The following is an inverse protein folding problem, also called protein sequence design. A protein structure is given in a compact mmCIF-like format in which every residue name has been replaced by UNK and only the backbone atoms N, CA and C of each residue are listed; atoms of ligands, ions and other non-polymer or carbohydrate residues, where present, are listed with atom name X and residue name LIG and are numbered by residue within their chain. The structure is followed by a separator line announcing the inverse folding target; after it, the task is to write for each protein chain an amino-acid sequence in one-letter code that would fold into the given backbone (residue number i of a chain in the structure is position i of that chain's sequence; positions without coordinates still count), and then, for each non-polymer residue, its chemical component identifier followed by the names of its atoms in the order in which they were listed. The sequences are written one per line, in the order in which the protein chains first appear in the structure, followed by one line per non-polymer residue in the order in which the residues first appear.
data_IF_393003623956
#
_entry.id   IF_393003623956
#
_cell.length_a   1.000
_cell.length_b   1.000
_cell.length_c   1.000
_cell.angle_alpha   90.00
_cell.angle_beta   90.00
_cell.angle_gamma   90.00
#
_symmetry.space_group_name_H-M   'P 1'
#
loop_
_entity.id
_entity.type
_entity.pdbx_description
1 polymer ?
#
# COMPACT_ATOMS: atom_id res chain seq x y z
N UNK A 1 -1.11 19.95 70.33
CA UNK A 1 -1.55 18.38 69.93
C UNK A 1 -1.69 18.65 68.24
N UNK A 2 -1.01 17.99 67.94
CA UNK A 2 -0.61 18.27 65.97
C UNK A 2 -1.61 17.55 65.08
N UNK A 3 -1.84 18.02 64.07
CA UNK A 3 -2.88 17.54 63.21
C UNK A 3 -2.36 16.41 62.03
N UNK A 4 -2.71 15.06 62.40
CA UNK A 4 -2.40 14.01 62.19
C UNK A 4 -2.11 14.10 60.41
N UNK A 5 -3.27 14.22 59.92
CA UNK A 5 -3.68 14.79 58.41
C UNK A 5 -2.80 14.83 57.15
N UNK A 6 -1.37 14.74 57.65
CA UNK A 6 -0.63 15.61 56.60
C UNK A 6 0.48 14.58 56.57
N UNK A 7 0.64 13.24 57.03
CA UNK A 7 1.90 12.81 56.77
C UNK A 7 1.43 11.66 55.95
N UNK A 8 0.15 11.08 55.33
CA UNK A 8 -0.21 10.42 54.04
C UNK A 8 0.07 10.88 52.84
N UNK A 9 0.40 12.03 52.55
CA UNK A 9 0.07 12.61 51.04
C UNK A 9 1.09 12.62 50.33
N UNK A 10 2.62 12.15 50.83
CA UNK A 10 3.95 12.09 50.57
C UNK A 10 4.82 11.05 49.57
N UNK A 11 4.34 10.02 50.32
CA UNK A 11 5.09 8.43 49.55
C UNK A 11 3.85 7.76 49.19
N UNK A 12 2.98 8.36 48.32
CA UNK A 12 1.76 7.23 47.66
C UNK A 12 2.06 7.48 45.82
N UNK A 13 3.46 8.46 45.53
CA UNK A 13 3.56 8.99 44.87
C UNK A 13 4.60 8.26 43.98
N UNK A 14 5.26 6.87 44.63
CA UNK A 14 6.11 6.31 43.63
C UNK A 14 6.16 4.79 43.87
N UNK A 15 4.56 4.27 43.56
CA UNK A 15 4.92 2.96 43.79
C UNK A 15 3.41 2.16 43.08
N UNK A 16 3.02 2.68 42.08
CA UNK A 16 1.86 2.59 41.00
C UNK A 16 2.48 2.42 40.19
N UNK A 17 3.31 1.80 39.52
CA UNK A 17 4.01 1.79 37.61
C UNK A 17 3.85 0.10 37.73
N UNK A 18 2.77 0.01 38.04
CA UNK A 18 1.48 -1.53 37.24
C UNK A 18 1.27 -1.07 35.95
N UNK A 19 2.26 -1.66 35.30
CA UNK A 19 1.88 -1.87 34.00
C UNK A 19 0.62 -2.21 33.21
N UNK A 20 0.55 -1.36 32.24
CA UNK A 20 -0.78 -1.22 31.44
C UNK A 20 0.10 -1.47 30.02
N UNK A 21 1.06 -2.88 29.73
CA UNK A 21 0.95 -3.14 28.09
C UNK A 21 -0.37 -3.49 28.12
N UNK A 22 -1.03 -2.21 27.24
CA UNK A 22 -2.16 -2.85 26.44
C UNK A 22 -1.67 -3.10 25.14
N UNK A 23 -1.58 -4.63 25.08
CA UNK A 23 -1.68 -5.22 24.11
C UNK A 23 -2.36 -4.78 23.07
N UNK A 24 -2.59 -4.02 21.88
CA UNK A 24 -2.66 -3.98 20.62
C UNK A 24 -2.12 -4.79 19.91
N UNK A 25 -2.42 -5.98 20.02
CA UNK A 25 -2.55 -7.20 18.88
C UNK A 25 -3.42 -6.43 17.55
N UNK A 26 -2.28 -5.00 16.95
CA UNK A 26 -3.38 -5.57 15.38
C UNK A 26 -3.75 -6.13 15.10
N UNK A 27 -4.86 -6.95 15.19
CA UNK A 27 -5.74 -7.76 14.46
C UNK A 27 -5.34 -7.73 12.92
N UNK A 28 -3.72 -8.25 13.04
CA UNK A 28 -3.60 -8.24 11.04
C UNK A 28 -4.78 -9.62 10.54
N UNK A 29 -5.49 -9.16 9.70
CA UNK A 29 -6.05 -10.57 9.44
C UNK A 29 -4.89 -11.26 9.21
N UNK A 30 -4.79 -12.87 9.34
CA UNK A 30 -3.91 -13.89 9.27
C UNK A 30 -4.70 -13.99 7.66
N UNK A 31 -3.80 -13.75 6.90
CA UNK A 31 -4.07 -13.67 5.23
C UNK A 31 -3.54 -14.82 5.10
N UNK A 32 -4.54 -16.04 4.59
CA UNK A 32 -4.11 -16.71 3.88
C UNK A 32 -2.81 -17.28 2.88
N UNK A 33 -2.22 -18.65 3.17
CA UNK A 33 -1.20 -18.45 2.15
C UNK A 33 -1.66 -18.67 0.82
N UNK A 34 -2.85 -19.01 0.40
CA UNK A 34 -3.32 -18.90 -0.66
C UNK A 34 -3.38 -17.63 -0.82
N UNK A 35 -3.78 -16.09 -0.34
CA UNK A 35 -4.13 -14.98 -0.29
C UNK A 35 -2.72 -14.19 -0.51
N UNK A 36 -2.08 -14.63 -0.08
CA UNK A 36 -0.80 -14.35 0.02
C UNK A 36 0.19 -14.92 -1.61
N UNK A 37 -0.14 -15.67 -2.31
CA UNK A 37 0.09 -16.47 -3.46
C UNK A 37 -0.37 -16.07 -4.20
N UNK A 38 -2.00 -15.96 -4.19
CA UNK A 38 -2.83 -15.15 -5.28
C UNK A 38 -2.32 -13.27 -5.44
N UNK A 39 -1.74 -12.74 -4.70
CA UNK A 39 -1.36 -11.81 -4.32
C UNK A 39 -0.13 -11.56 -5.58
N UNK A 40 0.57 -11.98 -5.13
CA UNK A 40 1.70 -12.96 -5.97
C UNK A 40 1.51 -12.76 -7.61
N UNK A 41 0.34 -13.42 -7.60
CA UNK A 41 0.23 -13.90 -9.27
C UNK A 41 0.03 -12.60 -10.01
N UNK A 42 -1.02 -12.27 -9.50
CA UNK A 42 -1.66 -10.88 -9.69
C UNK A 42 -0.53 -9.83 -9.94
N UNK A 43 0.67 -9.29 -8.67
CA UNK A 43 1.62 -8.51 -8.94
C UNK A 43 2.30 -8.87 -10.52
N UNK A 44 3.22 -10.38 -10.17
CA UNK A 44 3.73 -11.11 -11.38
C UNK A 44 3.13 -10.39 -13.06
N UNK A 45 1.93 -10.54 -13.25
CA UNK A 45 1.00 -10.72 -13.90
C UNK A 45 1.03 -8.88 -14.56
N UNK A 46 0.92 -8.28 -13.47
CA UNK A 46 1.18 -6.68 -13.72
C UNK A 46 2.33 -6.33 -14.52
N UNK A 47 3.13 -6.88 -13.52
CA UNK A 47 4.67 -6.38 -14.13
C UNK A 47 5.19 -6.89 -14.85
N UNK A 48 5.15 -7.90 -15.32
CA UNK A 48 4.97 -8.32 -16.70
C UNK A 48 4.38 -7.55 -17.89
N UNK A 49 3.10 -7.14 -17.51
CA UNK A 49 2.68 -6.71 -18.57
C UNK A 49 2.71 -5.02 -18.80
N UNK A 50 3.34 -4.30 -17.51
CA UNK A 50 4.44 -2.91 -17.48
C UNK A 50 4.97 -2.96 -18.45
N UNK A 51 6.12 -4.43 -18.67
CA UNK A 51 7.79 -4.34 -19.04
C UNK A 51 7.02 -4.33 -20.34
N UNK A 52 5.98 -5.22 -20.95
CA UNK A 52 5.65 -5.08 -22.64
C UNK A 52 5.20 -4.46 -22.84
N UNK A 53 3.86 -3.19 -22.11
CA UNK A 53 3.58 -1.97 -22.78
C UNK A 53 4.28 -1.03 -22.48
N UNK A 54 5.30 -0.83 -21.70
CA UNK A 54 6.38 0.32 -21.90
C UNK A 54 7.65 -0.30 -22.87
N UNK A 55 7.84 -1.47 -23.27
CA UNK A 55 8.83 -1.68 -24.27
C UNK A 55 8.19 -1.45 -25.39
N UNK A 56 6.73 -1.18 -25.75
CA UNK A 56 5.84 -1.29 -26.99
C UNK A 56 5.70 0.63 -26.78
N UNK A 57 5.80 1.20 -25.96
CA UNK A 57 5.14 2.50 -25.55
C UNK A 57 6.51 3.51 -26.75
N UNK A 58 5.66 3.53 -27.59
CA UNK A 58 6.51 4.68 -28.58
C UNK A 58 6.13 6.33 -27.76
N UNK A 59 7.10 6.84 -27.43
CA UNK A 59 6.87 8.14 -27.47
C UNK A 59 6.01 8.31 -25.64
N UNK A 60 6.12 7.11 -25.15
CA UNK A 60 5.65 6.56 -23.41
C UNK A 60 6.45 6.15 -22.96
N UNK A 61 7.57 5.49 -23.34
CA UNK A 61 8.27 4.70 -22.45
C UNK A 61 9.05 5.22 -21.49
N UNK A 62 9.20 4.74 -20.24
CA UNK A 62 9.65 5.07 -18.80
C UNK A 62 11.17 4.24 -19.19
N UNK A 63 12.18 5.03 -18.56
CA UNK A 63 13.70 4.05 -18.05
C UNK A 63 13.33 3.18 -17.77
N UNK A 64 14.52 2.25 -17.24
CA UNK A 64 14.50 1.08 -16.51
C UNK A 64 14.06 1.68 -15.13
N UNK A 65 15.16 2.61 -14.43
CA UNK A 65 14.40 3.15 -13.41
C UNK A 65 13.76 3.92 -12.78
N UNK A 66 12.46 4.41 -13.91
CA UNK A 66 11.10 5.18 -13.60
C UNK A 66 10.51 3.73 -13.90
N UNK A 67 10.36 2.85 -15.16
CA UNK A 67 9.53 1.78 -14.50
C UNK A 67 9.94 0.99 -13.44
N UNK A 68 10.72 0.58 -12.65
CA UNK A 68 11.10 -0.03 -11.44
C UNK A 68 10.64 0.55 -10.25
N UNK A 69 10.49 2.01 -10.18
CA UNK A 69 10.09 3.05 -9.58
C UNK A 69 8.24 2.86 -9.22
N UNK A 70 8.00 2.75 -10.67
CA UNK A 70 6.44 2.74 -10.32
C UNK A 70 5.67 1.03 -10.37
N UNK A 71 6.53 -0.19 -10.70
CA UNK A 71 6.53 -0.97 -10.35
C UNK A 71 5.74 -1.19 -9.13
N UNK A 72 7.45 -0.68 -7.71
CA UNK A 72 7.19 -0.79 -6.81
C UNK A 72 6.36 -0.09 -6.14
N UNK A 73 5.42 0.96 -6.64
CA UNK A 73 3.74 1.94 -6.40
C UNK A 73 3.00 0.82 -6.51
N UNK A 74 3.05 -0.04 -7.85
CA UNK A 74 2.12 -0.68 -8.09
C UNK A 74 2.12 -1.74 -7.30
N UNK A 75 3.20 -2.28 -6.91
CA UNK A 75 3.26 -3.49 -5.90
C UNK A 75 2.68 -3.48 -4.73
N UNK A 76 2.88 -2.26 -4.25
CA UNK A 76 2.79 -1.64 -3.02
C UNK A 76 1.35 -1.75 -2.40
N UNK A 77 0.75 -1.23 -3.48
CA UNK A 77 -0.83 -0.63 -3.78
C UNK A 77 -1.68 -2.12 -3.56
N UNK A 78 -0.97 -3.29 -4.91
CA UNK A 78 -1.90 -4.44 -4.88
C UNK A 78 -1.67 -5.26 -3.10
N UNK A 79 -0.56 -5.32 -2.88
CA UNK A 79 -0.07 -6.44 -2.04
C UNK A 79 -1.37 -5.07 -0.42
N UNK A 80 -2.11 -4.24 -0.32
CA UNK A 80 -2.75 -3.43 0.38
C UNK A 80 -4.17 -3.90 0.76
N UNK A 81 -4.24 -4.36 -1.07
CA UNK A 81 -5.66 -3.88 -1.74
C UNK A 81 -6.53 -5.40 -1.18
N UNK A 82 -7.56 -5.09 -0.60
CA UNK A 82 -8.38 -6.76 -0.53
C UNK A 82 -8.63 -7.62 -1.78
N UNK A 83 -8.69 -9.08 -1.26
CA UNK A 83 -8.45 -9.43 -2.40
C UNK A 83 -9.98 -10.36 -3.03
N UNK A 84 -11.07 -9.42 -2.24
CA UNK A 84 -12.05 -9.69 -3.21
C UNK A 84 -12.46 -8.79 -4.03
N UNK A 85 -13.48 -8.67 -4.92
CA UNK A 85 -13.23 -8.17 -6.20
C UNK A 85 -13.38 -6.39 -5.96
N UNK A 86 -12.67 -5.32 -6.19
CA UNK A 86 -12.86 -3.89 -5.31
C UNK A 86 -14.02 -3.79 -6.26
N UNK A 87 -14.94 -2.81 -5.30
CA UNK A 87 -15.90 -2.42 -5.60
C UNK A 87 -15.18 -0.78 -6.77
N UNK A 88 -16.44 -0.26 -7.81
CA UNK A 88 -15.33 0.63 -8.69
C UNK A 88 -14.79 2.05 -8.36
N UNK A 89 -15.48 2.38 -6.50
CA UNK A 89 -14.91 2.85 -5.80
C UNK A 89 -13.42 2.92 -5.25
N UNK A 90 -13.70 1.65 -4.33
CA UNK A 90 -12.06 1.20 -4.10
C UNK A 90 -10.96 1.11 -5.28
N UNK A 91 -11.44 0.57 -6.79
CA UNK A 91 -10.84 0.14 -7.84
C UNK A 91 -9.87 1.74 -8.07
N UNK A 92 -11.05 2.82 -7.85
CA UNK A 92 -10.68 4.23 -8.59
C UNK A 92 -10.09 4.87 -7.15
N UNK A 93 -10.06 4.83 -5.77
CA UNK A 93 -9.35 5.13 -4.83
C UNK A 93 -7.94 4.30 -4.80
N UNK A 94 -7.75 2.89 -5.23
CA UNK A 94 -6.30 2.26 -5.60
C UNK A 94 -5.61 2.87 -6.69
N UNK A 95 -6.07 3.17 -7.91
CA UNK A 95 -5.68 4.18 -8.83
C UNK A 95 -5.13 5.33 -8.91
N UNK A 96 -5.77 5.64 -7.83
CA UNK A 96 -5.42 7.19 -7.61
C UNK A 96 -4.52 7.30 -6.72
N UNK A 97 -4.34 6.44 -5.24
CA UNK A 97 -3.10 6.21 -4.82
C UNK A 97 -1.68 5.47 -5.80
N UNK A 98 -2.04 4.87 -6.55
CA UNK A 98 -0.63 4.80 -7.36
C UNK A 98 -0.30 5.85 -8.28
N UNK A 99 -1.32 6.62 -9.23
CA UNK A 99 -1.23 8.24 -9.73
C UNK A 99 -0.06 9.18 -8.57
N UNK A 100 -0.89 9.63 -7.52
CA UNK A 100 -0.31 10.10 -6.85
C UNK A 100 0.92 9.83 -6.72
N UNK A 101 0.99 8.52 -6.07
CA UNK A 101 2.89 8.17 -5.48
C UNK A 101 3.15 8.17 -6.94
N UNK A 102 2.65 7.98 -7.92
CA UNK A 102 3.59 8.16 -9.58
C UNK A 102 4.13 9.52 -9.30
N UNK A 103 3.10 10.31 -9.46
CA UNK A 103 3.74 12.00 -9.71
C UNK A 103 4.14 12.60 -8.40
N UNK A 104 4.73 12.01 -7.17
CA UNK A 104 5.07 12.69 -5.91
C UNK A 104 6.74 12.08 -6.24
N UNK A 105 7.16 10.64 -6.99
CA UNK A 105 8.80 9.87 -7.53
C UNK A 105 8.79 9.69 -8.64
N UNK A 106 7.76 10.04 -9.90
CA UNK A 106 8.08 10.20 -10.98
C UNK A 106 8.26 11.84 -11.44
N UNK A 107 8.23 12.79 -10.72
CA UNK A 107 7.96 14.59 -11.05
C UNK A 107 8.67 14.67 -12.55
N UNK A 108 9.82 13.97 -12.76
CA UNK A 108 10.66 14.29 -13.68
C UNK A 108 9.87 13.70 -15.22
N UNK A 109 9.17 12.56 -15.10
CA UNK A 109 8.72 12.34 -16.26
C UNK A 109 7.30 13.20 -16.46
N UNK A 110 7.25 13.39 -17.65
CA UNK A 110 6.20 14.43 -18.37
C UNK A 110 4.86 14.05 -18.05
N UNK A 111 3.83 15.02 -17.77
CA UNK A 111 2.21 14.39 -16.93
C UNK A 111 1.74 13.36 -18.19
N UNK A 112 1.87 14.00 -19.85
CA UNK A 112 0.69 13.38 -20.59
C UNK A 112 1.24 11.67 -20.66
N UNK A 113 2.79 11.82 -20.49
CA UNK A 113 3.24 10.26 -20.54
C UNK A 113 2.78 9.27 -19.49
N UNK A 114 2.75 10.16 -18.28
CA UNK A 114 2.25 9.36 -16.86
C UNK A 114 0.68 9.15 -17.31
N UNK A 115 0.17 9.77 -17.93
CA UNK A 115 -1.17 9.68 -17.95
C UNK A 115 -1.26 8.37 -18.59
N UNK A 116 -0.89 8.59 -19.73
CA UNK A 116 -0.76 7.03 -20.99
C UNK A 116 -0.21 5.96 -20.06
N UNK A 117 0.54 5.94 -19.12
CA UNK A 117 1.37 4.77 -18.25
C UNK A 117 0.13 4.43 -17.40
N UNK A 118 -0.47 5.37 -17.12
CA UNK A 118 -1.40 4.95 -15.59
C UNK A 118 -2.62 4.68 -16.76
N UNK A 119 -2.60 4.57 -17.47
CA UNK A 119 -4.09 4.15 -18.48
C UNK A 119 -4.05 2.38 -18.52
N UNK A 120 -2.78 2.37 -19.21
CA UNK A 120 -1.70 0.77 -19.44
C UNK A 120 -2.02 0.43 -17.73
N UNK A 121 -1.27 0.86 -16.75
CA UNK A 121 -1.92 0.01 -15.60
C UNK A 121 -2.79 -0.64 -14.94
N UNK A 122 -3.95 0.56 -15.47
CA UNK A 122 -5.52 0.46 -15.32
C UNK A 122 -5.68 -0.58 -16.24
N UNK A 123 -5.26 -0.74 -17.15
CA UNK A 123 -6.02 -1.92 -18.07
C UNK A 123 -5.47 -3.39 -17.74
N UNK A 124 -4.03 -3.11 -17.41
CA UNK A 124 -3.70 -4.24 -16.80
C UNK A 124 -3.82 -4.53 -15.82
N UNK A 125 -4.58 -4.23 -13.99
CA UNK A 125 -4.87 -4.40 -13.13
C UNK A 125 -5.94 -4.79 -13.59
N UNK A 126 -6.92 -4.79 -14.32
CA UNK A 126 -8.59 -5.07 -14.56
C UNK A 126 -8.04 -6.80 -15.17
N UNK A 127 -7.13 -6.80 -15.94
CA UNK A 127 -6.90 -7.65 -16.60
C UNK A 127 -6.17 -9.10 -15.87
N UNK A 128 -5.19 -8.74 -15.06
CA UNK A 128 -4.48 -9.74 -14.35
C UNK A 128 -5.21 -9.91 -13.03
N UNK A 129 -6.55 -8.85 -12.96
CA UNK A 129 -7.05 -9.90 -11.73
C UNK A 129 -8.52 -10.75 -12.27
N UNK A 130 -9.01 -10.63 -13.39
CA UNK A 130 -9.55 -11.54 -13.97
C UNK A 130 -9.22 -12.61 -13.90
N UNK A 131 -8.44 -12.73 -14.67
CA UNK A 131 -6.87 -14.13 -14.36
C UNK A 131 -6.55 -15.10 -13.02
N UNK A 132 -6.61 -13.93 -12.27
CA UNK A 132 -5.98 -14.77 -11.24
C UNK A 132 -7.59 -14.66 -9.85
N UNK A 133 -8.73 -14.40 -10.63
CA UNK A 133 -10.08 -15.58 -10.02
C UNK A 133 -10.21 -16.60 -10.57
#
# INVERSE_FOLDING_TARGET
MTNVRNLYKKHYRTLITLTIAAFVLGISPLASADDSARRKKIVECINKELEMNNSGCEGCRLTTKQLTILTKIVDAEIMKAPLKKPTPEEEQAILKKIEDAAKAQLGEVPTETLDKVMTEVKKSATRCTKEAV
#
